data_IF_799984672733
#
_entry.id   IF_799984672733
#
_cell.length_a   1.000
_cell.length_b   1.000
_cell.length_c   1.000
_cell.angle_alpha   90.00
_cell.angle_beta   90.00
_cell.angle_gamma   90.00
#
_symmetry.space_group_name_H-M   'P 1'
#
loop_
_entity.id
_entity.type
_entity.pdbx_description
1 polymer ?
#
# COMPACT_ATOMS: atom_id res chain seq x y z
N UNK A 1 -47.23 -2.23 5.12
CA UNK A 1 -45.84 -2.58 4.48
C UNK A 1 -44.84 -1.75 4.87
N UNK A 2 -43.82 -2.11 5.91
CA UNK A 2 -42.99 -0.77 6.28
C UNK A 2 -41.38 -1.95 5.86
N UNK A 3 -40.10 -1.00 5.63
CA UNK A 3 -39.10 -1.72 4.83
C UNK A 3 -38.48 -1.74 6.14
N UNK A 4 -38.10 -2.95 6.36
CA UNK A 4 -36.40 -3.94 6.94
C UNK A 4 -35.54 -3.49 6.58
N UNK A 5 -35.23 -3.00 7.36
CA UNK A 5 -33.24 -2.59 7.97
C UNK A 5 -32.56 -3.81 7.79
N UNK A 6 -31.67 -4.09 7.07
CA UNK A 6 -30.98 -5.39 6.66
C UNK A 6 -29.75 -4.91 8.34
N UNK A 7 -30.18 -6.45 9.22
CA UNK A 7 -28.87 -6.16 9.93
C UNK A 7 -27.98 -7.27 9.39
N UNK A 8 -26.54 -7.01 10.14
CA UNK A 8 -25.42 -7.29 9.41
C UNK A 8 -25.53 -8.52 10.13
N UNK A 9 -24.83 -9.53 9.32
CA UNK A 9 -24.77 -10.92 9.19
C UNK A 9 -23.36 -11.13 9.49
N UNK A 10 -23.00 -11.69 10.41
CA UNK A 10 -21.34 -12.28 10.92
C UNK A 10 -21.42 -13.64 9.94
N UNK A 11 -20.57 -14.25 9.62
CA UNK A 11 -20.63 -15.25 9.07
C UNK A 11 -19.52 -16.09 9.55
N UNK A 12 -19.46 -17.33 10.06
CA UNK A 12 -19.12 -18.45 10.55
C UNK A 12 -18.91 -19.47 10.22
N UNK A 13 -17.97 -20.01 9.44
CA UNK A 13 -17.45 -21.23 8.89
C UNK A 13 -17.45 -22.43 9.56
N UNK A 14 -18.47 -23.60 9.58
CA UNK A 14 -18.13 -24.35 10.24
C UNK A 14 -18.70 -25.65 9.61
N UNK A 15 -17.37 -26.71 9.18
CA UNK A 15 -17.90 -27.89 8.48
C UNK A 15 -18.65 -28.15 6.81
N UNK A 16 -18.61 -27.11 5.85
CA UNK A 16 -18.88 -26.95 4.77
C UNK A 16 -20.43 -26.21 4.56
N UNK A 17 -20.84 -25.97 5.36
CA UNK A 17 -22.47 -25.05 5.83
C UNK A 17 -21.90 -23.60 6.27
N UNK A 18 -22.48 -22.37 6.22
CA UNK A 18 -22.29 -21.05 6.25
C UNK A 18 -23.32 -21.21 6.85
N UNK A 19 -23.38 -21.01 8.33
CA UNK A 19 -24.43 -20.23 9.47
C UNK A 19 -24.23 -19.16 9.60
N UNK A 20 -25.46 -18.50 9.79
CA UNK A 20 -25.64 -17.23 10.02
C UNK A 20 -25.62 -17.38 11.95
N UNK A 21 -24.58 -16.45 12.35
CA UNK A 21 -24.64 -16.33 14.00
C UNK A 21 -25.33 -14.97 14.28
N UNK A 22 -25.96 -14.53 14.94
CA UNK A 22 -26.57 -13.40 15.33
C UNK A 22 -25.51 -13.31 16.49
N UNK A 23 -24.61 -12.74 16.97
CA UNK A 23 -23.49 -12.18 17.89
C UNK A 23 -23.72 -10.80 17.51
N UNK A 24 -24.43 -10.03 18.77
CA UNK A 24 -23.96 -8.62 18.42
C UNK A 24 -22.38 -8.54 19.30
N UNK A 25 -21.43 -7.90 18.45
CA UNK A 25 -19.94 -8.20 18.90
C UNK A 25 -19.58 -6.39 18.56
N UNK A 26 -20.24 -5.47 19.72
CA UNK A 26 -19.39 -4.05 19.64
C UNK A 26 -18.59 -4.69 20.29
N UNK A 27 -17.40 -4.68 19.59
CA UNK A 27 -16.11 -4.10 20.19
C UNK A 27 -15.33 -2.78 19.15
N UNK A 28 -15.52 -1.75 19.47
CA UNK A 28 -15.16 -0.80 19.20
C UNK A 28 -13.43 -1.59 19.31
N UNK A 29 -13.22 -1.97 18.55
CA UNK A 29 -11.28 -2.09 17.97
C UNK A 29 -10.82 -0.78 17.84
N UNK A 30 -10.77 -0.25 19.12
CA UNK A 30 -10.54 1.59 19.02
C UNK A 30 -8.65 1.40 17.95
N UNK A 31 -8.49 1.84 17.10
CA UNK A 31 -7.46 2.00 16.53
C UNK A 31 -6.48 2.90 16.82
N UNK A 32 -5.48 2.92 17.48
CA UNK A 32 -4.88 3.45 17.73
C UNK A 32 -4.31 5.05 17.22
N UNK A 33 -4.96 6.04 17.65
CA UNK A 33 -4.99 7.34 16.89
C UNK A 33 -4.11 7.50 16.26
N UNK A 34 -4.17 7.71 15.02
CA UNK A 34 -2.98 8.75 14.54
C UNK A 34 -2.35 9.37 15.34
N UNK A 35 -0.80 9.80 15.79
CA UNK A 35 -0.43 10.87 15.83
C UNK A 35 -0.12 11.77 15.09
N UNK A 36 -0.21 13.12 15.40
CA UNK A 36 -0.05 14.34 14.86
C UNK A 36 1.21 15.70 15.45
N UNK A 37 2.40 16.08 15.35
CA UNK A 37 2.96 16.76 15.99
C UNK A 37 2.94 18.03 15.34
N UNK A 38 2.83 19.04 16.78
CA UNK A 38 2.64 20.27 16.58
C UNK A 38 4.30 21.07 16.26
N UNK A 39 4.61 21.63 15.76
CA UNK A 39 6.17 22.63 15.58
C UNK A 39 5.67 23.54 15.30
N UNK A 40 6.60 24.55 16.35
CA UNK A 40 6.68 26.09 15.81
C UNK A 40 5.23 26.83 16.14
N UNK A 41 4.51 26.15 15.70
CA UNK A 41 2.72 27.37 15.51
C UNK A 41 2.37 27.63 17.31
N UNK A 42 2.02 29.04 16.60
CA UNK A 42 2.01 30.04 17.25
C UNK A 42 0.17 29.92 17.24
N UNK A 43 -0.56 30.90 18.61
CA UNK A 43 -1.53 30.78 18.66
C UNK A 43 -2.08 32.27 17.60
N UNK A 44 -3.61 32.14 16.52
CA UNK A 44 -4.09 31.35 16.27
C UNK A 44 -4.25 29.84 16.47
N UNK A 45 -2.68 29.93 15.07
CA UNK A 45 -3.20 28.77 14.00
C UNK A 45 -2.81 27.36 14.77
N UNK A 46 -2.37 27.40 16.03
CA UNK A 46 -2.00 25.98 17.18
C UNK A 46 -3.33 25.86 17.72
N UNK A 47 -4.14 26.78 17.60
CA UNK A 47 -5.70 26.36 18.82
C UNK A 47 -6.30 25.64 17.21
N UNK A 48 -6.33 26.20 15.99
CA UNK A 48 -7.12 25.55 15.15
C UNK A 48 -6.34 24.41 14.75
N UNK A 49 -4.88 24.20 14.44
CA UNK A 49 -4.39 22.85 14.30
C UNK A 49 -4.72 21.71 15.09
N UNK A 50 -4.67 22.09 16.40
CA UNK A 50 -5.33 21.30 17.87
C UNK A 50 -7.17 20.71 17.46
N UNK A 51 -7.94 21.84 17.11
CA UNK A 51 -9.50 21.20 16.06
C UNK A 51 -9.12 20.65 15.14
N UNK A 52 -8.57 20.62 14.50
CA UNK A 52 -8.43 19.78 13.40
C UNK A 52 -7.96 18.34 13.81
N UNK A 53 -6.84 18.32 13.90
CA UNK A 53 -6.57 17.12 14.73
C UNK A 53 -7.74 16.51 15.51
N UNK A 54 -8.49 16.72 16.55
CA UNK A 54 -9.24 16.26 17.10
C UNK A 54 -10.45 15.58 16.03
N UNK A 55 -10.55 16.53 15.63
CA UNK A 55 -12.09 16.42 14.11
C UNK A 55 -11.19 15.19 13.42
N UNK A 56 -10.28 15.20 13.21
CA UNK A 56 -9.62 14.10 12.15
C UNK A 56 -9.75 12.77 12.85
N UNK A 57 -10.03 12.54 14.24
CA UNK A 57 -9.86 11.41 15.17
C UNK A 57 -8.17 11.20 15.35
N UNK A 58 -7.48 12.08 15.45
CA UNK A 58 -6.03 11.88 15.59
C UNK A 58 -5.72 12.28 17.44
N UNK A 59 -4.28 12.01 17.44
CA UNK A 59 -3.88 12.82 18.73
C UNK A 59 -2.51 13.82 18.59
N UNK A 60 -2.56 14.38 19.61
CA UNK A 60 -1.51 15.08 18.85
C UNK A 60 -0.24 14.54 20.16
N UNK A 61 1.02 14.22 19.34
CA UNK A 61 2.22 13.71 19.65
C UNK A 61 3.02 14.93 20.29
N UNK A 62 3.78 14.63 21.24
CA UNK A 62 5.14 15.49 21.92
C UNK A 62 6.59 15.28 20.95
N UNK A 63 6.86 13.98 20.11
CA UNK A 63 7.71 13.52 19.70
C UNK A 63 7.66 13.43 17.98
N UNK A 64 7.93 14.83 17.30
CA UNK A 64 8.05 14.53 15.96
C UNK A 64 8.23 13.45 15.15
N UNK A 65 9.34 12.67 15.58
CA UNK A 65 9.76 11.54 14.88
C UNK A 65 9.38 10.20 15.04
N UNK A 66 8.60 10.36 15.49
CA UNK A 66 6.95 9.47 15.95
C UNK A 66 5.65 9.53 15.34
N UNK A 67 6.00 10.83 15.12
CA UNK A 67 4.67 11.23 14.49
C UNK A 67 4.26 10.66 12.74
N UNK A 68 3.00 10.41 12.91
CA UNK A 68 2.29 10.21 11.29
C UNK A 68 2.01 11.52 10.20
N UNK A 69 2.17 12.78 10.85
CA UNK A 69 2.41 13.54 10.30
C UNK A 69 2.65 14.83 11.29
N UNK A 70 3.42 15.76 10.63
CA UNK A 70 4.04 17.06 11.51
C UNK A 70 3.48 18.10 11.10
N UNK A 71 2.45 18.82 11.43
CA UNK A 71 1.87 20.45 11.61
C UNK A 71 3.23 21.52 11.95
N UNK A 72 3.77 22.30 10.45
CA UNK A 72 5.36 22.95 10.80
C UNK A 72 4.90 24.45 10.76
N UNK A 73 5.10 25.47 11.37
CA UNK A 73 5.12 26.50 10.94
C UNK A 73 6.45 26.95 9.77
N UNK A 74 6.36 27.71 8.52
CA UNK A 74 7.39 28.01 7.97
C UNK A 74 8.65 28.45 8.38
N UNK A 75 9.52 27.56 8.01
CA UNK A 75 10.95 27.30 8.77
C UNK A 75 10.60 26.94 9.78
N UNK A 76 9.92 26.47 11.03
CA UNK A 76 10.46 25.42 11.48
C UNK A 76 11.28 23.97 11.36
N UNK A 77 12.08 23.57 12.75
CA UNK A 77 12.66 22.62 12.17
C UNK A 77 12.13 21.53 12.18
N UNK A 78 11.96 20.46 11.59
CA UNK A 78 11.31 19.14 11.47
C UNK A 78 12.01 18.15 10.86
N UNK A 79 12.69 17.21 11.66
CA UNK A 79 12.83 15.92 11.82
C UNK A 79 13.16 15.54 9.83
N UNK A 80 14.45 15.02 9.10
CA UNK A 80 14.55 14.93 8.03
C UNK A 80 13.62 13.37 8.07
N UNK A 81 12.82 13.66 6.87
CA UNK A 81 11.97 12.46 6.17
C UNK A 81 10.83 12.43 6.89
N UNK A 82 10.75 13.20 7.47
CA UNK A 82 8.45 13.10 8.35
C UNK A 82 8.46 13.91 7.40
N UNK A 83 7.05 12.98 7.19
CA UNK A 83 5.91 13.60 6.60
C UNK A 83 5.28 14.80 7.39
N UNK A 84 5.40 16.02 6.45
CA UNK A 84 5.64 17.71 7.31
C UNK A 84 4.25 18.43 6.81
N UNK A 85 3.18 19.25 6.85
CA UNK A 85 2.56 20.19 6.24
C UNK A 85 2.76 21.32 6.78
N UNK A 86 2.80 22.53 6.10
CA UNK A 86 3.60 24.25 6.45
C UNK A 86 1.80 24.24 6.62
N UNK A 87 2.00 25.25 8.09
CA UNK A 87 0.80 25.82 8.00
C UNK A 87 1.41 26.96 8.65
N UNK A 88 0.40 28.02 7.93
CA UNK A 88 0.61 29.38 8.51
C UNK A 88 1.04 30.37 7.32
N UNK A 89 0.99 31.79 7.46
CA UNK A 89 1.21 32.67 6.32
C UNK A 89 2.69 31.89 5.63
N UNK A 90 2.60 32.16 4.44
CA UNK A 90 3.37 31.42 3.37
C UNK A 90 3.71 29.94 3.43
N UNK A 91 2.92 28.79 4.35
CA UNK A 91 2.72 27.76 4.24
C UNK A 91 1.67 26.69 3.05
N UNK A 92 1.78 26.14 3.18
CA UNK A 92 0.79 24.94 2.17
C UNK A 92 -0.66 25.13 2.79
N UNK A 93 -1.16 25.44 4.37
CA UNK A 93 -2.39 25.55 4.64
C UNK A 93 -2.00 26.94 5.41
N UNK A 94 -3.14 27.62 4.93
CA UNK A 94 -3.34 29.14 5.81
C UNK A 94 -4.86 28.21 6.96
N UNK A 95 -4.72 29.17 8.34
CA UNK A 95 -5.99 28.77 9.01
C UNK A 95 -6.32 30.18 9.34
N UNK A 96 -7.71 30.32 9.49
CA UNK A 96 -8.39 28.70 9.87
C UNK A 96 -9.25 28.42 8.03
N UNK A 97 -8.91 29.24 7.08
CA UNK A 97 -9.60 28.95 5.98
C UNK A 97 -9.22 27.62 5.25
N UNK A 98 -8.26 27.17 5.19
CA UNK A 98 -7.84 25.80 5.22
C UNK A 98 -8.34 24.47 5.54
N UNK A 99 -9.22 24.72 6.85
CA UNK A 99 -8.98 23.52 8.11
C UNK A 99 -9.64 22.66 7.19
N UNK A 100 -10.20 22.49 6.55
CA UNK A 100 -11.17 21.47 5.61
C UNK A 100 -9.96 20.69 5.25
N UNK A 101 -9.10 20.75 4.42
CA UNK A 101 -8.03 20.47 4.05
C UNK A 101 -6.85 20.06 4.83
N UNK A 102 -7.09 20.76 5.81
CA UNK A 102 -5.95 19.95 7.20
C UNK A 102 -6.47 18.83 7.55
N UNK A 103 -7.70 18.87 8.06
CA UNK A 103 -8.74 17.91 8.53
C UNK A 103 -8.61 16.45 7.82
N UNK A 104 -8.88 16.47 6.11
CA UNK A 104 -8.39 16.19 5.09
C UNK A 104 -6.95 15.38 5.14
N UNK A 105 -6.20 16.15 5.29
CA UNK A 105 -4.11 15.51 4.92
C UNK A 105 -4.26 14.74 5.95
N UNK A 106 -4.85 15.33 7.56
CA UNK A 106 -4.65 14.46 8.60
C UNK A 106 -4.90 13.24 8.98
N UNK A 107 -6.29 12.83 8.47
CA UNK A 107 -7.08 11.86 8.10
C UNK A 107 -6.06 10.57 7.28
N UNK A 108 -5.21 11.60 6.23
CA UNK A 108 -4.64 10.46 5.04
C UNK A 108 -3.51 10.15 5.54
N UNK A 109 -2.76 10.98 6.60
CA UNK A 109 -1.92 10.40 7.07
C UNK A 109 -2.12 9.68 8.31
N UNK A 110 -3.05 9.79 9.30
CA UNK A 110 -3.43 8.30 9.72
C UNK A 110 -3.61 7.43 8.79
N UNK A 111 -4.51 6.91 7.68
CA UNK A 111 -4.97 5.91 6.95
C UNK A 111 -3.41 5.68 6.62
N UNK A 112 -2.32 6.22 6.59
CA UNK A 112 -0.85 5.93 6.10
C UNK A 112 -0.07 5.00 7.14
N UNK A 113 -0.22 5.62 7.66
CA UNK A 113 0.17 5.59 9.39
C UNK A 113 -0.12 3.96 9.90
N UNK A 114 -1.77 4.00 9.75
CA UNK A 114 -2.23 2.25 10.36
C UNK A 114 -1.70 1.23 9.59
N UNK A 115 -0.93 1.58 8.32
CA UNK A 115 -0.35 0.54 7.72
C UNK A 115 1.01 -0.36 7.91
N UNK A 116 0.61 -1.45 8.25
CA UNK A 116 1.62 -2.30 8.37
C UNK A 116 2.62 -2.57 7.54
N UNK A 117 2.75 -2.55 5.88
CA UNK A 117 2.78 -3.11 5.10
C UNK A 117 3.22 -1.99 4.04
N UNK A 118 3.70 -2.01 2.95
CA UNK A 118 4.32 -1.34 1.80
C UNK A 118 3.18 -2.20 0.77
N UNK A 119 2.31 -0.76 -0.22
CA UNK A 119 1.51 -1.31 -1.17
C UNK A 119 1.83 -1.21 -2.39
N UNK A 120 2.74 -2.08 -3.11
CA UNK A 120 3.33 -2.18 -4.45
C UNK A 120 2.55 -2.47 -5.30
N UNK A 121 2.05 -1.36 -6.69
CA UNK A 121 0.70 -1.91 -7.48
C UNK A 121 1.74 -2.54 -8.95
N UNK A 122 1.43 -3.86 -9.43
CA UNK A 122 1.95 -4.03 -10.36
C UNK A 122 1.00 -3.93 -11.93
N UNK A 123 1.57 -3.26 -12.98
CA UNK A 123 0.32 -3.36 -14.12
C UNK A 123 1.59 -3.04 -15.49
N UNK A 124 0.84 -3.65 -16.34
CA UNK A 124 1.26 -3.63 -17.79
C UNK A 124 0.93 -2.56 -18.51
N UNK A 125 1.80 -2.11 -19.78
CA UNK A 125 0.74 -0.96 -20.77
C UNK A 125 0.35 -1.89 -21.92
N UNK A 126 0.35 -3.17 -21.79
CA UNK A 126 -0.23 -3.71 -22.66
C UNK A 126 -0.69 -5.19 -22.35
N UNK A 127 -1.52 -5.83 -22.51
CA UNK A 127 -1.76 -7.57 -22.40
C UNK A 127 -1.05 -8.59 -22.72
N UNK A 128 -0.81 -9.22 -22.17
CA UNK A 128 0.13 -10.69 -22.32
C UNK A 128 1.63 -10.29 -21.91
N UNK A 129 1.97 -8.50 -21.39
CA UNK A 129 3.13 -8.73 -21.03
C UNK A 129 3.43 -9.31 -19.51
N UNK A 130 3.22 -10.11 -19.40
CA UNK A 130 3.76 -10.89 -17.82
C UNK A 130 3.13 -10.20 -16.80
N UNK A 131 2.32 -9.24 -16.20
CA UNK A 131 1.86 -8.58 -15.00
C UNK A 131 1.72 -9.79 -13.86
N UNK A 132 0.99 -10.64 -14.13
CA UNK A 132 0.27 -12.04 -13.32
C UNK A 132 1.85 -12.80 -12.86
N UNK A 133 2.21 -13.10 -14.33
CA UNK A 133 3.73 -14.03 -13.47
C UNK A 133 4.38 -13.05 -12.84
N UNK A 134 5.06 -11.98 -13.18
CA UNK A 134 5.64 -11.26 -12.30
C UNK A 134 5.29 -11.02 -10.58
N UNK A 135 4.38 -10.93 -10.85
CA UNK A 135 3.38 -10.68 -9.25
C UNK A 135 3.60 -12.05 -8.31
N UNK A 136 3.41 -13.41 -9.30
CA UNK A 136 3.56 -14.59 -8.84
C UNK A 136 4.99 -14.46 -8.60
N UNK A 137 6.10 -14.42 -9.29
CA UNK A 137 7.48 -14.38 -8.26
C UNK A 137 7.42 -13.61 -7.61
N UNK A 138 7.33 -12.26 -7.27
CA UNK A 138 7.61 -11.47 -6.46
C UNK A 138 6.81 -11.92 -5.52
N UNK A 139 5.60 -12.78 -4.98
CA UNK A 139 5.24 -13.23 -3.68
C UNK A 139 6.21 -14.22 -3.41
N UNK A 140 6.01 -15.03 -4.07
CA UNK A 140 6.46 -16.08 -3.84
C UNK A 140 8.17 -15.71 -3.11
N UNK A 141 8.94 -14.62 -3.45
CA UNK A 141 10.54 -14.59 -3.39
C UNK A 141 10.04 -13.95 -1.97
N UNK A 142 9.41 -13.13 -1.93
CA UNK A 142 8.63 -12.43 -0.53
C UNK A 142 8.46 -13.44 0.46
N UNK A 143 7.69 -14.08 0.21
CA UNK A 143 7.17 -15.32 1.08
C UNK A 143 8.04 -16.78 1.67
N UNK A 144 9.22 -16.46 0.94
CA UNK A 144 10.24 -17.62 0.80
C UNK A 144 11.21 -16.89 2.01
N UNK A 145 11.40 -16.27 2.17
CA UNK A 145 12.33 -15.24 3.27
C UNK A 145 11.54 -15.55 4.70
N UNK A 146 10.42 -15.65 4.74
CA UNK A 146 10.03 -16.02 5.62
C UNK A 146 10.36 -17.08 6.48
N UNK A 147 10.23 -18.57 5.45
CA UNK A 147 10.04 -19.45 5.68
C UNK A 147 11.64 -20.18 6.46
N UNK A 148 12.64 -19.14 5.46
CA UNK A 148 14.04 -19.11 5.71
C UNK A 148 14.51 -18.47 7.44
N UNK A 149 13.99 -17.67 7.50
CA UNK A 149 13.90 -16.69 8.26
C UNK A 149 13.48 -17.14 9.54
N UNK A 150 12.67 -17.54 9.62
CA UNK A 150 11.60 -18.53 10.82
C UNK A 150 12.06 -20.03 11.10
N UNK A 151 13.18 -20.20 10.24
CA UNK A 151 13.71 -21.68 10.69
C UNK A 151 14.92 -21.40 11.66
N UNK A 152 15.79 -20.29 11.16
CA UNK A 152 16.53 -19.78 11.83
C UNK A 152 16.71 -19.02 13.12
N UNK A 153 15.63 -18.28 13.52
CA UNK A 153 15.48 -17.30 14.65
C UNK A 153 13.73 -18.12 15.78
N UNK A 154 13.68 -18.94 15.94
CA UNK A 154 12.65 -19.55 16.17
C UNK A 154 12.31 -19.11 18.29
N UNK A 155 13.48 -17.99 18.55
CA UNK A 155 13.71 -17.60 19.74
C UNK A 155 12.53 -16.40 19.96
N UNK A 156 11.61 -16.60 20.85
CA UNK A 156 10.70 -16.04 21.63
C UNK A 156 10.41 -14.78 21.13
N UNK A 157 10.82 -13.82 20.71
CA UNK A 157 10.68 -12.29 20.57
C UNK A 157 10.44 -11.51 19.17
N UNK A 158 9.65 -12.10 18.35
CA UNK A 158 9.47 -11.95 17.08
C UNK A 158 7.96 -11.83 17.07
N UNK A 159 7.03 -12.67 18.00
CA UNK A 159 5.62 -12.74 17.86
C UNK A 159 4.99 -11.65 17.76
N UNK A 160 4.88 -10.52 18.29
CA UNK A 160 4.36 -9.08 18.62
C UNK A 160 5.00 -8.31 17.06
N UNK A 161 5.89 -8.08 16.71
CA UNK A 161 6.75 -7.76 15.07
C UNK A 161 6.51 -9.01 13.89
N UNK A 162 5.38 -9.81 13.90
CA UNK A 162 5.03 -10.87 13.04
C UNK A 162 4.12 -10.16 11.86
N UNK A 163 3.32 -9.04 12.14
CA UNK A 163 2.73 -8.78 11.02
C UNK A 163 3.00 -7.96 9.99
N UNK A 164 3.87 -7.22 10.11
CA UNK A 164 4.45 -6.25 9.20
C UNK A 164 5.14 -6.73 8.27
N UNK A 165 5.51 -8.27 8.02
CA UNK A 165 6.70 -8.88 6.81
C UNK A 165 5.86 -9.56 6.31
N UNK A 166 4.10 -9.90 6.51
CA UNK A 166 3.32 -10.97 5.86
C UNK A 166 3.38 -10.12 4.27
N UNK A 167 3.34 -10.49 3.13
CA UNK A 167 2.97 -10.22 1.72
C UNK A 167 1.80 -10.77 1.68
N UNK A 168 0.56 -10.21 1.10
CA UNK A 168 -0.66 -10.73 0.30
C UNK A 168 -0.66 -10.20 -0.66
N UNK A 169 -1.42 -11.37 -1.97
CA UNK A 169 -1.65 -10.69 -2.86
C UNK A 169 -3.06 -10.50 -3.26
N UNK A 170 -3.36 -9.07 -4.11
CA UNK A 170 -4.35 -8.72 -3.76
C UNK A 170 -4.80 -8.87 -5.79
N UNK A 171 -5.76 -9.82 -6.24
CA UNK A 171 -6.00 -9.91 -7.59
C UNK A 171 -7.23 -8.78 -8.45
N UNK A 172 -6.65 -7.79 -8.43
CA UNK A 172 -7.29 -6.86 -8.96
C UNK A 172 -7.39 -6.40 -10.75
N UNK A 173 -6.72 -7.95 -11.21
CA UNK A 173 -6.75 -7.83 -12.88
C UNK A 173 -8.17 -7.85 -13.52
N UNK A 174 -9.37 -8.23 -13.26
CA UNK A 174 -10.53 -8.83 -13.36
C UNK A 174 -10.65 -9.67 -14.46
N UNK A 175 -9.32 -10.54 -14.11
CA UNK A 175 -9.55 -11.53 -15.10
C UNK A 175 -9.23 -13.28 -14.06
N UNK A 176 -10.02 -14.52 -14.51
CA UNK A 176 -10.27 -15.50 -14.39
C UNK A 176 -10.26 -16.36 -15.59
N UNK A 177 -9.28 -16.92 -15.04
CA UNK A 177 -8.27 -17.04 -13.84
C UNK A 177 -7.14 -16.92 -13.10
N UNK A 178 -7.25 -15.46 -13.18
CA UNK A 178 -5.87 -14.52 -12.54
C UNK A 178 -4.58 -15.06 -12.49
N UNK A 179 -4.97 -14.35 -10.90
CA UNK A 179 -3.51 -14.96 -9.96
C UNK A 179 -3.18 -16.51 -9.34
N UNK A 180 -4.58 -17.01 -9.23
CA UNK A 180 -4.58 -18.55 -8.91
C UNK A 180 -4.96 -19.13 -10.65
N UNK A 181 -4.37 -20.15 -10.21
CA UNK A 181 -4.14 -21.76 -11.48
C UNK A 181 -5.80 -22.14 -11.22
N UNK A 182 -5.55 -22.64 -11.98
CA UNK A 182 -7.16 -23.34 -12.32
C UNK A 182 -6.93 -24.79 -11.34
N UNK A 183 -5.65 -25.11 -11.11
CA UNK A 183 -5.68 -26.54 -9.97
C UNK A 183 -5.81 -25.58 -8.36
N UNK A 184 -5.94 -24.81 -8.23
CA UNK A 184 -5.75 -23.94 -7.18
C UNK A 184 -6.86 -23.29 -6.90
N UNK A 185 -7.81 -23.15 -7.56
CA UNK A 185 -9.56 -22.68 -7.54
C UNK A 185 -10.47 -23.44 -6.35
N UNK A 186 -9.99 -24.71 -6.00
CA UNK A 186 -10.37 -25.28 -4.55
C UNK A 186 -10.26 -25.11 -3.34
N UNK A 187 -8.63 -24.04 -3.43
CA UNK A 187 -8.38 -23.74 -2.06
C UNK A 187 -9.53 -22.87 -1.52
N UNK A 188 -9.35 -23.75 -0.03
CA UNK A 188 -10.39 -23.47 1.13
C UNK A 188 -10.24 -21.45 1.33
N UNK A 189 -11.06 -20.78 1.60
CA UNK A 189 -10.94 -19.33 1.85
C UNK A 189 -12.17 -18.43 1.37
N UNK A 190 -11.85 -17.29 1.79
CA UNK A 190 -12.77 -16.36 1.25
C UNK A 190 -12.07 -15.80 -0.35
N UNK A 191 -12.88 -15.54 -1.25
CA UNK A 191 -12.87 -15.29 -2.26
C UNK A 191 -13.46 -13.46 -3.07
N UNK A 192 -13.48 -13.13 -4.11
CA UNK A 192 -14.21 -11.68 -3.89
C UNK A 192 -15.22 -12.08 -4.12
N UNK A 193 -16.24 -13.07 -4.39
CA UNK A 193 -17.59 -12.97 -4.60
C UNK A 193 -18.39 -13.23 -3.33
N UNK A 194 -17.56 -13.44 -2.15
CA UNK A 194 -17.92 -13.55 -0.93
C UNK A 194 -17.80 -12.26 -0.74
N UNK A 195 -17.22 -11.23 -0.93
CA UNK A 195 -17.03 -9.96 -0.19
C UNK A 195 -18.52 -9.00 -0.77
N UNK A 196 -18.70 -8.38 0.24
CA UNK A 196 -20.13 -7.33 -0.01
C UNK A 196 -19.50 -5.94 -0.59
N UNK A 197 -19.51 -5.36 -2.14
CA UNK A 197 -19.08 -4.39 -2.67
C UNK A 197 -19.69 -3.19 -1.75
N UNK A 198 -20.97 -2.99 -0.99
CA UNK A 198 -21.62 -1.88 -0.17
C UNK A 198 -20.41 -1.95 0.89
N UNK A 199 -19.79 -2.04 1.22
CA UNK A 199 -18.32 -2.39 2.75
C UNK A 199 -17.30 -1.75 2.04
N UNK A 200 -17.10 -0.42 2.98
CA UNK A 200 -15.91 0.59 2.67
C UNK A 200 -15.11 -0.17 3.56
N UNK A 201 -14.80 -1.23 4.05
CA UNK A 201 -13.76 -1.91 4.66
C UNK A 201 -14.07 -3.48 5.50
N UNK A 202 -13.63 -4.43 5.57
CA UNK A 202 -14.04 -5.37 6.37
C UNK A 202 -13.53 -5.69 7.41
N UNK A 203 -13.91 -6.36 8.01
CA UNK A 203 -12.92 -7.18 9.10
C UNK A 203 -11.47 -7.36 9.06
N UNK A 204 -10.37 -7.12 10.32
CA UNK A 204 -9.26 -7.56 10.16
C UNK A 204 -8.98 -9.02 10.14
N UNK A 205 -10.24 -9.71 10.42
CA UNK A 205 -9.46 -11.27 10.22
C UNK A 205 -9.96 -11.80 8.83
N UNK A 206 -10.17 -10.68 8.05
CA UNK A 206 -10.13 -11.22 6.69
C UNK A 206 -8.72 -11.72 5.92
N UNK A 207 -7.72 -11.17 6.49
CA UNK A 207 -6.53 -11.88 6.06
C UNK A 207 -6.34 -13.30 6.40
N UNK A 208 -6.62 -13.72 7.61
CA UNK A 208 -6.91 -15.12 7.88
C UNK A 208 -7.04 -16.07 7.44
N UNK A 209 -8.75 -15.70 6.83
CA UNK A 209 -9.43 -16.20 6.19
C UNK A 209 -9.03 -16.51 4.53
N UNK A 210 -8.27 -15.90 4.14
CA UNK A 210 -7.45 -16.12 2.65
C UNK A 210 -6.99 -17.00 1.94
N UNK A 211 -7.47 -17.68 1.03
CA UNK A 211 -6.43 -18.74 0.31
C UNK A 211 -5.38 -18.63 0.20
N UNK A 212 -4.43 -19.63 0.42
CA UNK A 212 -3.17 -19.82 0.08
C UNK A 212 -3.11 -19.99 -1.51
N UNK A 213 -2.74 -19.51 -2.12
CA UNK A 213 -2.22 -19.87 -3.49
C UNK A 213 -0.67 -19.46 -3.92
N UNK A 214 -0.47 -20.22 -4.85
CA UNK A 214 1.36 -20.68 -5.18
C UNK A 214 1.94 -20.03 -3.70
N UNK A 215 1.38 -20.58 -3.12
CA UNK A 215 2.67 -20.48 -1.23
C UNK A 215 2.33 -18.82 -0.43
N UNK A 216 1.44 -18.34 -1.23
CA UNK A 216 1.00 -16.43 -0.25
C UNK A 216 -0.29 -16.79 -0.56
N UNK A 217 -0.63 -16.18 0.71
CA UNK A 217 -2.08 -15.73 1.04
C UNK A 217 -2.49 -14.58 -0.16
N UNK A 218 -3.36 -15.17 -0.66
CA UNK A 218 -4.19 -14.05 -2.04
C UNK A 218 -5.53 -13.94 -1.76
N UNK A 219 -6.13 -12.82 -2.33
CA UNK A 219 -7.32 -12.45 -2.59
C UNK A 219 -7.58 -13.12 -3.93
N UNK A 220 -8.16 -13.23 -4.68
CA UNK A 220 -8.79 -13.91 -5.68
C UNK A 220 -9.98 -14.25 -6.47
N UNK A 221 -10.00 -14.26 -7.61
CA UNK A 221 -11.27 -14.42 -8.15
C UNK A 221 -11.39 -16.38 -8.26
N UNK A 222 -12.75 -16.75 -9.06
CA UNK A 222 -13.26 -17.90 -8.80
C UNK A 222 -13.96 -17.99 -9.93
N UNK A 223 -14.58 -19.77 -10.17
CA UNK A 223 -15.45 -19.27 -11.49
C UNK A 223 -16.92 -18.46 -10.91
N UNK A 224 -17.38 -18.02 -9.83
CA UNK A 224 -18.12 -16.56 -9.39
C UNK A 224 -17.69 -15.65 -10.60
N UNK A 225 -16.41 -14.72 -10.44
CA UNK A 225 -15.81 -14.23 -11.26
C UNK A 225 -14.94 -13.65 -10.68
N UNK A 226 -14.13 -12.53 -10.68
CA UNK A 226 -12.48 -11.41 -10.56
C UNK A 226 -13.13 -10.16 -10.03
N UNK A 227 -12.27 -9.27 -9.25
CA UNK A 227 -13.02 -7.62 -9.19
C UNK A 227 -11.79 -7.14 -10.61
N UNK A 228 -12.23 -5.95 -10.93
CA UNK A 228 -10.82 -5.39 -11.70
C UNK A 228 -10.91 -3.97 -10.82
N UNK A 229 -9.26 -3.62 -11.24
CA UNK A 229 -9.01 -2.28 -10.38
C UNK A 229 -10.09 -1.29 -10.31
N UNK A 230 -11.30 -1.32 -10.36
CA UNK A 230 -12.58 -0.27 -10.42
C UNK A 230 -13.78 -0.65 -9.70
N UNK A 231 -13.59 -2.04 -9.02
CA UNK A 231 -14.16 -2.70 -8.29
C UNK A 231 -13.79 -1.78 -6.99
N UNK A 232 -15.29 -1.22 -6.17
CA UNK A 232 -14.65 -1.18 -4.86
C UNK A 232 -14.67 -1.99 -3.54
N UNK A 233 -14.26 -3.05 -4.03
CA UNK A 233 -14.22 -4.00 -3.19
C UNK A 233 -12.93 -4.29 -2.81
N UNK A 234 -11.69 -3.97 -4.00
CA UNK A 234 -10.43 -3.81 -3.99
C UNK A 234 -9.69 -2.58 -3.11
N UNK A 235 -10.41 -1.53 -2.97
CA UNK A 235 -10.21 -0.38 -2.40
C UNK A 235 -10.58 -1.26 -0.69
N UNK A 236 -11.64 -1.83 -0.51
CA UNK A 236 -12.25 -2.10 0.79
C UNK A 236 -11.30 -3.13 1.48
N UNK A 237 -10.66 -4.34 0.37
CA UNK A 237 -9.34 -5.17 1.24
C UNK A 237 -8.57 -4.23 1.42
N UNK A 238 -7.67 -3.47 0.36
CA UNK A 238 -6.74 -2.89 0.42
C UNK A 238 -6.51 -1.85 1.71
N UNK A 239 -7.55 -1.42 2.19
CA UNK A 239 -7.58 -1.10 3.54
C UNK A 239 -7.57 -1.78 4.61
N UNK A 240 -8.00 -3.17 4.58
CA UNK A 240 -8.78 -3.69 5.90
C UNK A 240 -7.30 -4.57 5.78
N UNK A 241 -6.63 -5.22 4.96
CA UNK A 241 -5.48 -5.92 4.64
C UNK A 241 -4.49 -5.27 5.51
N UNK A 242 -4.45 -5.57 7.27
CA UNK A 242 -3.04 -5.10 7.14
C UNK A 242 -1.68 -5.85 7.40
N UNK A 243 -1.17 -5.60 6.46
CA UNK A 243 0.07 -6.76 5.28
C UNK A 243 0.81 -5.55 4.52
N UNK A 244 1.92 -6.20 3.88
CA UNK A 244 2.25 -5.86 2.51
C UNK A 244 1.29 -5.91 1.42
N UNK A 245 1.20 -5.50 1.03
CA UNK A 245 0.22 -5.48 -0.36
C UNK A 245 0.77 -5.95 -2.02
N UNK A 246 0.54 -7.33 -2.83
CA UNK A 246 1.15 -6.57 -4.10
C UNK A 246 -0.31 -6.79 -5.05
N UNK A 247 -0.67 -6.42 -5.11
CA UNK A 247 -1.96 -5.51 -6.38
C UNK A 247 -1.72 -5.71 -7.34
N UNK A 248 -2.33 -7.17 -8.12
CA UNK A 248 -2.13 -7.18 -10.12
C UNK A 248 -3.12 -6.41 -10.30
N UNK A 249 -2.87 -5.07 -10.77
CA UNK A 249 -4.21 -4.45 -11.62
C UNK A 249 -4.12 -4.54 -13.09
N UNK A 250 -3.24 -6.38 -13.26
CA UNK A 250 -3.31 -6.16 -15.09
C UNK A 250 -2.91 -4.97 -15.76
N UNK A 251 -4.00 -4.33 -16.45
CA UNK A 251 -3.61 -3.09 -17.33
C UNK A 251 -3.77 -1.39 -16.49
N UNK A 252 -2.03 -1.09 -17.01
CA UNK A 252 -2.47 0.68 -16.38
C UNK A 252 -3.71 0.99 -17.37
N UNK A 253 -4.11 1.51 -17.19
CA UNK A 253 -5.45 2.50 -17.60
C UNK A 253 -6.20 3.46 -16.26
N UNK A 254 -7.07 4.40 -16.78
CA UNK A 254 -7.71 4.99 -15.83
C UNK A 254 -8.11 4.50 -14.29
N UNK A 255 -8.48 3.16 -14.52
CA UNK A 255 -9.12 2.69 -13.26
C UNK A 255 -7.96 2.07 -12.71
N UNK A 256 -6.76 1.29 -13.04
CA UNK A 256 -5.55 1.14 -12.65
C UNK A 256 -4.95 2.12 -11.73
N UNK A 257 -5.00 2.85 -12.75
CA UNK A 257 -4.19 5.00 -12.14
C UNK A 257 -4.88 5.38 -10.68
N UNK A 258 -6.47 5.03 -10.78
CA UNK A 258 -7.18 5.59 -9.49
C UNK A 258 -7.54 4.43 -8.67
N UNK A 259 -7.46 3.36 -8.51
CA UNK A 259 -6.91 2.41 -7.56
C UNK A 259 -5.58 2.97 -7.03
N UNK A 260 -4.71 2.58 -7.30
CA UNK A 260 -3.38 3.43 -6.78
C UNK A 260 -3.70 4.66 -6.29
N UNK A 261 -3.82 5.44 -6.75
CA UNK A 261 -4.70 6.98 -6.16
C UNK A 261 -4.88 6.11 -4.69
N UNK A 262 -6.11 5.85 -4.55
CA UNK A 262 -7.20 6.02 -3.86
C UNK A 262 -6.41 4.87 -2.57
N UNK A 263 -6.11 3.62 -3.01
CA UNK A 263 -5.16 2.90 -2.22
C UNK A 263 -3.58 3.29 -1.37
N UNK A 264 -3.58 4.80 -1.81
CA UNK A 264 -2.34 5.10 -1.94
C UNK A 264 -1.15 4.11 -2.21
N UNK A 265 -0.70 4.02 -3.58
CA UNK A 265 -0.28 2.90 -3.68
C UNK A 265 1.53 3.85 -3.38
N UNK A 266 2.10 2.64 -2.80
CA UNK A 266 3.89 3.03 -2.39
C UNK A 266 4.99 3.21 -3.34
N UNK A 267 4.66 2.26 -4.76
CA UNK A 267 5.33 1.87 -5.63
C UNK A 267 4.69 1.47 -6.99
N UNK A 268 4.63 2.12 -7.88
CA UNK A 268 3.84 1.33 -9.12
C UNK A 268 5.33 0.20 -10.29
N UNK A 269 4.57 -0.50 -10.45
CA UNK A 269 5.71 -1.27 -11.28
C UNK A 269 4.74 -1.85 -12.80
N UNK A 270 5.30 -0.87 -13.97
CA UNK A 270 5.42 -1.34 -15.13
C UNK A 270 5.82 -1.76 -16.11
N UNK A 271 5.20 -2.86 -16.43
CA UNK A 271 5.54 -4.18 -17.55
C UNK A 271 5.17 -2.96 -18.69
N UNK A 272 6.45 -3.20 -19.59
CA UNK A 272 6.13 -3.10 -21.19
C UNK A 272 6.97 -4.16 -22.03
N UNK A 273 7.06 -4.39 -23.10
CA UNK A 273 7.63 -5.05 -24.24
C UNK A 273 9.26 -3.88 -24.26
N UNK A 274 10.16 -4.75 -25.11
CA UNK A 274 11.30 -3.88 -24.96
C UNK A 274 11.51 -2.96 -26.36
N UNK A 275 10.34 -3.46 -27.66
CA UNK A 275 10.21 -2.75 -28.99
C UNK A 275 9.79 -1.45 -29.04
N UNK A 276 9.44 -1.16 -29.96
CA UNK A 276 8.58 0.19 -30.58
C UNK A 276 7.37 0.52 -30.06
N UNK A 277 6.63 -1.04 -30.32
CA UNK A 277 5.40 -0.43 -29.66
C UNK A 277 5.05 -0.25 -28.35
N UNK A 278 6.02 -1.14 -27.47
CA UNK A 278 6.23 -0.94 -26.04
C UNK A 278 6.75 0.11 -25.67
N UNK A 279 7.38 0.91 -26.11
CA UNK A 279 7.51 2.36 -25.72
C UNK A 279 6.81 3.58 -25.97
N UNK A 280 6.11 2.78 -27.40
CA UNK A 280 4.53 3.57 -27.51
C UNK A 280 3.42 3.76 -26.84
N UNK A 281 3.50 2.23 -26.62
CA UNK A 281 2.28 1.77 -25.05
C UNK A 281 2.84 2.71 -24.02
N UNK A 282 3.94 2.33 -23.56
CA UNK A 282 4.27 3.40 -22.77
C UNK A 282 4.02 4.51 -22.21
N UNK A 283 4.52 5.82 -23.63
CA UNK A 283 4.54 6.57 -23.74
C UNK A 283 2.79 7.33 -23.74
N UNK A 284 2.18 6.53 -24.26
CA UNK A 284 0.71 6.77 -24.26
C UNK A 284 0.03 6.69 -22.73
N UNK A 285 0.24 5.56 -22.51
CA UNK A 285 -0.22 4.91 -20.84
C UNK A 285 -0.13 6.16 -19.65
N UNK A 286 1.49 6.70 -19.90
CA UNK A 286 1.76 7.74 -18.92
C UNK A 286 1.44 8.86 -19.16
N UNK A 287 1.19 9.58 -20.34
CA UNK A 287 0.68 10.76 -21.02
C UNK A 287 -0.98 10.73 -20.62
N UNK A 288 -1.63 9.85 -20.60
CA UNK A 288 -3.32 9.36 -20.09
C UNK A 288 -3.34 9.19 -18.86
N UNK A 289 -2.30 8.48 -18.35
CA UNK A 289 -2.73 8.06 -16.64
C UNK A 289 -1.07 8.12 -15.50
N UNK A 290 -0.54 9.77 -15.25
CA UNK A 290 0.19 9.58 -15.00
C UNK A 290 0.42 8.88 -13.10
N UNK A 291 1.54 8.23 -12.74
CA UNK A 291 1.67 7.56 -11.43
C UNK A 291 1.08 8.12 -10.39
N UNK A 292 0.56 8.17 -9.53
CA UNK A 292 0.50 9.09 -8.41
C UNK A 292 1.76 8.54 -7.85
N UNK A 293 2.42 7.77 -8.15
CA UNK A 293 3.64 7.34 -6.57
C UNK A 293 4.61 7.06 -7.26
N UNK A 294 5.68 6.85 -7.48
CA UNK A 294 7.24 6.58 -7.86
C UNK A 294 7.28 5.18 -8.64
N UNK A 295 7.60 5.00 -9.98
CA UNK A 295 7.63 4.23 -10.51
C UNK A 295 8.52 3.75 -11.14
N UNK A 296 8.50 1.85 -11.02
CA UNK A 296 9.57 1.31 -11.97
C UNK A 296 9.16 0.56 -13.49
N UNK A 297 10.06 1.14 -13.95
CA UNK A 297 9.66 -0.13 -15.48
C UNK A 297 10.63 -1.41 -15.55
N UNK A 298 9.59 -2.31 -15.47
CA UNK A 298 9.97 -3.89 -16.06
C UNK A 298 10.03 -3.83 -17.70
N UNK A 299 11.24 -4.82 -18.38
CA UNK A 299 11.15 -4.58 -19.99
C UNK A 299 10.94 -6.18 -19.49
N UNK A 300 10.19 -6.48 -20.27
CA UNK A 300 9.65 -7.62 -20.88
C UNK A 300 11.13 -8.28 -21.93
N UNK A 301 11.85 -9.65 -21.78
CA UNK A 301 12.55 -9.69 -22.91
C UNK A 301 11.39 -10.68 -24.11
N UNK A 302 11.65 -9.95 -24.70
CA UNK A 302 11.27 -10.12 -26.15
C UNK A 302 12.11 -10.36 -27.39
N UNK A 303 11.62 -11.14 -28.26
CA UNK A 303 13.00 -11.25 -29.32
C UNK A 303 13.40 -9.68 -29.81
N UNK A 304 13.43 -8.81 -29.38
CA UNK A 304 13.31 -7.55 -30.23
C UNK A 304 14.79 -6.80 -29.77
N UNK A 305 15.13 -6.01 -30.94
CA UNK A 305 16.03 -4.92 -30.27
C UNK A 305 15.11 -3.75 -29.59
N UNK A 306 15.75 -3.19 -27.88
CA UNK A 306 15.97 -2.40 -27.08
C UNK A 306 15.51 -0.88 -28.23
N UNK A 307 14.00 -0.92 -27.88
CA UNK A 307 14.09 0.66 -28.57
C UNK A 307 14.42 1.94 -27.50
N UNK A 308 15.07 2.19 -28.06
CA UNK A 308 16.11 3.73 -27.61
C UNK A 308 15.08 4.76 -27.39
N UNK A 309 13.71 4.83 -27.91
CA UNK A 309 12.66 5.68 -27.54
C UNK A 309 12.01 5.35 -26.05
N UNK A 310 12.34 3.84 -25.58
CA UNK A 310 11.74 3.65 -24.25
C UNK A 310 12.71 4.11 -23.04
N UNK A 311 14.23 4.54 -23.32
CA UNK A 311 14.75 5.18 -22.52
C UNK A 311 14.22 6.88 -22.20
N UNK A 312 13.69 6.99 -23.35
CA UNK A 312 13.35 9.04 -23.26
C UNK A 312 11.69 8.75 -22.39
N UNK A 313 10.93 7.87 -22.35
CA UNK A 313 9.67 7.68 -21.89
C UNK A 313 8.98 7.04 -20.56
N UNK A 314 10.29 6.32 -19.99
CA UNK A 314 9.84 5.00 -19.09
C UNK A 314 9.76 5.58 -17.86
N UNK A 315 9.50 5.42 -16.77
CA UNK A 315 10.30 5.84 -15.28
C UNK A 315 11.46 4.66 -14.88
N UNK A 316 11.98 5.49 -13.96
CA UNK A 316 13.42 5.04 -14.04
C UNK A 316 13.25 4.21 -12.10
N UNK A 317 13.82 3.24 -11.83
CA UNK A 317 14.81 2.48 -12.96
C UNK A 317 14.28 1.59 -13.65
N UNK A 318 15.04 1.56 -15.01
CA UNK A 318 14.52 0.34 -16.08
C UNK A 318 14.74 -0.43 -15.66
N UNK A 319 14.38 -2.02 -15.15
CA UNK A 319 14.92 -3.10 -14.75
C UNK A 319 14.34 -4.42 -16.02
N UNK A 320 15.15 -4.95 -15.96
CA UNK A 320 14.48 -7.01 -16.79
C UNK A 320 13.40 -7.52 -15.89
N UNK A 321 12.32 -7.50 -16.99
CA UNK A 321 11.21 -8.00 -16.23
C UNK A 321 11.96 -9.66 -15.80
N UNK A 322 11.93 -10.20 -14.54
CA UNK A 322 11.84 -11.38 -13.74
C UNK A 322 11.11 -12.58 -15.06
N UNK A 323 11.87 -13.20 -14.97
CA UNK A 323 11.34 -14.90 -15.55
C UNK A 323 11.39 -15.93 -15.02
N UNK A 324 12.27 -16.18 -14.00
CA UNK A 324 12.54 -16.84 -12.93
C UNK A 324 13.23 -16.33 -11.44
N UNK A 325 12.94 -16.97 -10.42
CA UNK A 325 13.51 -16.83 -9.35
C UNK A 325 15.21 -16.18 -9.49
N UNK A 326 15.57 -15.42 -9.43
CA UNK A 326 17.34 -14.85 -9.58
C UNK A 326 18.15 -13.58 -9.83
N UNK A 327 18.22 -12.99 -10.35
CA UNK A 327 18.86 -11.64 -10.09
C UNK A 327 18.42 -10.44 -10.73
N UNK A 328 17.84 -10.58 -11.16
CA UNK A 328 16.81 -10.17 -11.82
C UNK A 328 15.72 -9.91 -10.97
N UNK A 329 14.80 -10.92 -10.26
CA UNK A 329 13.70 -10.92 -9.32
C UNK A 329 14.32 -10.02 -7.94
N UNK A 330 15.95 -10.03 -7.56
CA UNK A 330 16.11 -9.46 -6.38
C UNK A 330 16.73 -8.19 -6.79
N UNK A 331 16.72 -7.68 -7.66
CA UNK A 331 17.22 -5.74 -8.57
C UNK A 331 15.98 -5.75 -8.22
N UNK A 332 14.86 -6.02 -8.49
CA UNK A 332 13.72 -5.56 -8.75
C UNK A 332 12.96 -5.02 -7.26
N UNK A 333 13.48 -6.46 -6.12
CA UNK A 333 12.85 -6.00 -4.86
C UNK A 333 13.72 -5.22 -3.98
N UNK A 334 14.92 -5.46 -4.18
CA UNK A 334 15.72 -3.71 -4.28
C UNK A 334 15.36 -2.21 -4.40
N UNK A 335 15.19 -2.47 -5.65
CA UNK A 335 14.48 -1.44 -5.99
C UNK A 335 12.85 -0.61 -5.53
N UNK A 336 12.46 -1.95 -5.32
CA UNK A 336 10.56 -1.64 -4.76
C UNK A 336 11.16 -0.78 -2.88
N UNK A 337 11.79 -2.20 -2.40
CA UNK A 337 12.42 -1.49 -1.00
C UNK A 337 12.92 -0.24 -0.65
N UNK A 338 13.88 0.37 -1.88
CA UNK A 338 14.30 2.25 -1.57
C UNK A 338 13.20 2.86 -1.85
N UNK A 339 12.23 2.31 -2.97
CA UNK A 339 10.64 3.48 -2.88
C UNK A 339 9.73 3.19 -1.73
N UNK A 340 10.30 2.83 -0.89
CA UNK A 340 9.07 1.93 0.55
C UNK A 340 9.53 3.00 1.44
N UNK A 341 8.56 4.21 2.08
CA UNK A 341 9.12 5.21 2.83
C UNK A 341 9.01 3.98 4.60
N UNK A 342 8.60 2.88 4.66
CA UNK A 342 8.30 2.67 5.84
C UNK A 342 10.06 1.50 6.22
N UNK A 343 11.01 2.21 5.63
CA UNK A 343 12.43 1.34 5.62
C UNK A 343 13.46 2.87 6.25
N UNK A 344 12.76 4.03 6.24
CA UNK A 344 13.61 5.63 6.36
C UNK A 344 13.46 5.12 7.90
N UNK A 345 12.27 5.04 8.54
CA UNK A 345 11.92 4.95 9.91
C UNK A 345 12.80 3.91 11.04
N UNK A 346 13.81 2.93 10.37
CA UNK A 346 13.72 2.15 11.42
C UNK A 346 15.59 1.91 11.30
N UNK A 347 16.36 3.34 10.79
CA UNK A 347 17.79 3.59 10.90
C UNK A 347 18.06 4.62 12.79
N UNK A 348 18.61 3.55 13.96
CA UNK A 348 18.82 4.19 14.63
C UNK A 348 19.88 5.13 14.37
N UNK A 349 19.83 6.65 14.64
CA UNK A 349 20.81 7.43 14.39
C UNK A 349 22.18 6.78 15.70
N UNK A 350 22.69 6.39 15.08
CA UNK A 350 24.06 5.90 16.18
C UNK A 350 24.61 7.17 16.62
N UNK A 351 24.52 7.42 18.00
CA UNK A 351 24.91 8.16 18.53
C UNK A 351 26.65 7.83 18.80
N UNK A 352 26.98 8.84 17.76
CA UNK A 352 28.54 8.20 17.48
C UNK A 352 29.09 9.46 17.49
N UNK A 353 30.01 10.72 17.86
CA UNK A 353 30.36 11.64 17.52
C UNK A 353 29.87 13.31 16.34
N UNK A 354 29.04 13.22 17.37
CA UNK A 354 29.03 14.82 17.26
C UNK A 354 30.01 16.04 18.05
N UNK A 355 31.01 16.85 17.51
CA UNK A 355 31.92 17.60 18.08
C UNK A 355 31.21 18.59 18.84
N UNK A 356 31.13 19.13 19.35
CA UNK A 356 31.22 20.17 20.53
C UNK A 356 31.61 20.85 19.54
N UNK A 357 30.72 22.26 19.10
CA UNK A 357 31.01 23.74 19.00
C UNK A 357 31.27 24.49 19.79
N UNK A 358 32.44 24.31 20.54
CA UNK A 358 32.45 25.91 21.76
C UNK A 358 32.38 27.02 21.02
N UNK A 359 30.94 27.52 21.60
CA UNK A 359 30.70 29.08 20.96
C UNK A 359 32.16 30.22 21.88
N UNK A 360 33.17 30.22 21.40
CA UNK A 360 33.83 31.74 22.10
C UNK A 360 32.63 32.82 22.11
N UNK A 361 32.71 33.24 23.67
CA UNK A 361 32.18 34.39 23.73
C UNK A 361 33.40 35.80 23.86
N UNK A 362 33.10 36.53 22.60
CA UNK A 362 33.75 37.62 22.91
C UNK A 362 33.04 38.65 22.87
#
# INVERSE_FOLDING_TARGET
>A
MGPCCPQGRAWVWTGGVLEAHRGCMTTHDTEDPSLVALVGLTPPDLEYARDAVELAGARVSSNPAHASLVLASPGAPVPPGAPCVRVGDGGQVSLPVDTALLVSLIAEAGRRSGRVGAVWVVAGTAGGVGVTSVVRLLARECGRRRGARERLWRRRADRERGDAREVIVVDASGSVPGFARACEHDAPGVRWADLDAGEDSYLPSLRDHLPTVGGVRALVGDARGGAGADDPRVVAACRSLRASLIVDAGRWDARAARCASVIHADALVLLTRADLEGASAMAASLASHPPPCPAITLVSTGRGRRSSGLHACAPRPILRAPTHPGRDLRALRRALASLSPARSRARPLDHGDAPYLEVAHA
#
